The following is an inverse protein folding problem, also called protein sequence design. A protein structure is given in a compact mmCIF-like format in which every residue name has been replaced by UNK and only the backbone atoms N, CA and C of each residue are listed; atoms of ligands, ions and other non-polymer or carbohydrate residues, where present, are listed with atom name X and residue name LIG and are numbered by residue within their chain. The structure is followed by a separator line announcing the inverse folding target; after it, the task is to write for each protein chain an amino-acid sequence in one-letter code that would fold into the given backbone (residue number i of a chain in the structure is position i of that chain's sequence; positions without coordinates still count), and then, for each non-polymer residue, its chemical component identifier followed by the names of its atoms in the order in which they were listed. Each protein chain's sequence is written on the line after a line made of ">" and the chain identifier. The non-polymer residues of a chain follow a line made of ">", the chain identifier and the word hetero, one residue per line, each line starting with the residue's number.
data_IF_712065140744
#
_entry.id   IF_712065140744
#
_cell.length_a   1.000
_cell.length_b   1.000
_cell.length_c   1.000
_cell.angle_alpha   90.00
_cell.angle_beta   90.00
_cell.angle_gamma   90.00
#
_symmetry.space_group_name_H-M   'P 1'
#
loop_
_entity.id
_entity.type
_entity.pdbx_description
1 polymer ?
#
# COMPACT_ATOMS: atom_id res chain seq x y z
N UNK A 1 13.68 10.13 35.07
CA UNK A 1 12.52 9.14 34.35
C UNK A 1 11.98 9.74 33.03
N UNK A 2 12.63 8.98 32.38
CA UNK A 2 12.59 10.02 30.75
C UNK A 2 11.14 9.42 29.48
N UNK A 3 10.42 10.67 29.45
CA UNK A 3 9.30 11.04 28.74
C UNK A 3 9.81 11.50 27.48
N UNK A 4 10.47 10.38 26.42
CA UNK A 4 11.18 10.50 25.26
C UNK A 4 11.37 9.20 24.14
N UNK A 5 10.29 8.85 24.44
CA UNK A 5 9.68 7.90 23.20
C UNK A 5 8.81 7.12 22.67
N UNK A 6 7.20 8.12 22.48
CA UNK A 6 6.17 7.82 21.52
C UNK A 6 6.41 8.67 20.15
N UNK A 7 6.97 9.96 19.89
CA UNK A 7 7.40 10.52 18.54
C UNK A 7 8.29 9.90 18.13
N UNK A 8 9.16 9.59 18.30
CA UNK A 8 10.97 9.23 18.16
C UNK A 8 10.14 7.87 17.22
N UNK A 9 9.46 6.80 17.85
CA UNK A 9 9.40 5.91 16.86
C UNK A 9 8.38 5.76 15.82
N UNK A 10 7.28 6.49 15.90
CA UNK A 10 6.58 7.06 14.66
C UNK A 10 7.45 7.54 13.51
N UNK A 11 8.55 7.97 13.58
CA UNK A 11 9.35 9.13 12.86
C UNK A 11 10.39 7.80 12.49
N UNK A 12 10.54 7.60 13.07
CA UNK A 12 11.51 5.91 12.27
C UNK A 12 10.95 5.46 11.73
N UNK A 13 9.64 5.07 11.78
CA UNK A 13 8.66 4.24 10.95
C UNK A 13 8.49 5.25 9.67
N UNK A 14 8.25 6.02 9.76
CA UNK A 14 7.81 6.97 8.32
C UNK A 14 9.25 6.75 7.62
N UNK A 15 10.70 7.08 8.46
CA UNK A 15 11.45 6.80 7.57
C UNK A 15 12.28 5.69 6.88
N UNK A 16 11.67 4.52 7.86
CA UNK A 16 11.86 3.79 7.21
C UNK A 16 11.17 3.34 5.78
N UNK A 17 9.83 3.84 6.00
CA UNK A 17 8.98 3.10 5.02
C UNK A 17 9.25 4.26 3.91
N UNK A 18 9.31 5.62 3.81
CA UNK A 18 9.94 6.50 2.96
C UNK A 18 11.80 5.96 2.08
N UNK A 19 12.24 5.71 2.67
CA UNK A 19 13.65 5.05 2.74
C UNK A 19 13.42 3.82 1.53
N UNK A 20 12.27 2.64 2.43
CA UNK A 20 11.89 2.15 0.95
C UNK A 20 11.58 2.13 -0.50
N UNK A 21 10.13 3.07 0.23
CA UNK A 21 9.81 3.98 -1.31
C UNK A 21 10.77 4.11 -2.39
N UNK A 22 11.72 5.19 -1.69
CA UNK A 22 12.88 5.74 -2.60
C UNK A 22 14.20 4.74 -2.91
N UNK A 23 14.27 4.11 -2.00
CA UNK A 23 15.26 2.94 -2.68
C UNK A 23 15.20 1.68 -3.12
N UNK A 24 13.69 1.39 -3.13
CA UNK A 24 13.29 0.44 -3.70
C UNK A 24 11.91 0.34 -5.00
N UNK A 25 11.00 1.07 -4.12
CA UNK A 25 9.97 0.68 -5.48
C UNK A 25 9.85 1.83 -6.46
N UNK A 26 10.76 3.20 -6.51
CA UNK A 26 10.72 4.20 -7.32
C UNK A 26 12.11 3.97 -8.20
N UNK A 27 13.05 2.66 -8.00
CA UNK A 27 14.20 2.74 -8.80
C UNK A 27 13.74 1.97 -9.67
N UNK A 28 13.70 2.32 -11.09
CA UNK A 28 14.31 1.50 -11.93
C UNK A 28 14.36 0.15 -12.31
N UNK A 29 13.42 -1.27 -13.09
CA UNK A 29 13.88 -2.16 -13.12
C UNK A 29 13.54 -2.66 -14.30
N UNK A 30 14.62 -3.39 -14.53
CA UNK A 30 14.17 -4.38 -16.16
C UNK A 30 13.30 -5.15 -16.23
N UNK A 31 12.94 -5.69 -14.98
CA UNK A 31 11.31 -6.66 -15.01
C UNK A 31 10.23 -5.68 -15.34
N UNK A 32 10.56 -4.73 -14.90
CA UNK A 32 8.89 -3.51 -15.26
C UNK A 32 9.10 -2.76 -17.08
N UNK A 33 10.11 -3.34 -17.85
CA UNK A 33 10.52 -2.23 -18.74
C UNK A 33 11.20 -1.37 -18.00
N UNK A 34 12.15 -1.24 -17.61
CA UNK A 34 13.12 -0.08 -17.41
C UNK A 34 12.33 0.99 -16.42
N UNK A 35 11.08 0.79 -15.97
CA UNK A 35 10.26 1.44 -15.71
C UNK A 35 10.36 1.13 -14.13
N UNK A 36 9.92 2.02 -12.48
CA UNK A 36 10.10 1.42 -11.09
C UNK A 36 8.92 0.34 -11.34
N UNK A 37 9.20 0.00 -9.92
CA UNK A 37 7.89 -0.88 -9.61
C UNK A 37 6.77 -0.30 -8.85
N UNK A 38 6.61 0.91 -8.71
CA UNK A 38 5.39 1.51 -8.80
C UNK A 38 5.79 3.28 -9.97
N UNK A 39 5.19 2.79 -10.65
CA UNK A 39 5.78 4.23 -11.37
C UNK A 39 5.30 5.32 -11.27
N UNK A 40 4.23 5.62 -10.26
CA UNK A 40 3.88 7.05 -10.16
C UNK A 40 3.99 7.58 -8.91
N UNK A 41 4.46 6.79 -7.99
CA UNK A 41 5.03 6.80 -6.28
C UNK A 41 5.90 8.08 -6.22
N UNK A 42 6.96 7.79 -7.08
CA UNK A 42 8.11 8.90 -7.40
C UNK A 42 7.18 10.66 -7.57
N UNK A 43 6.10 10.06 -8.29
CA UNK A 43 5.59 11.53 -8.97
C UNK A 43 4.29 12.55 -7.48
N UNK A 44 3.66 11.19 -6.76
CA UNK A 44 3.04 11.84 -5.71
C UNK A 44 3.41 12.33 -4.21
N UNK A 45 5.25 12.02 -4.39
CA UNK A 45 5.70 11.79 -2.79
C UNK A 45 6.22 13.24 -2.99
N UNK A 46 7.07 13.74 -4.42
CA UNK A 46 7.57 15.03 -4.83
C UNK A 46 6.28 15.98 -4.64
N UNK A 47 5.55 15.62 -4.77
CA UNK A 47 4.03 16.62 -5.08
C UNK A 47 3.44 16.90 -3.63
N UNK A 48 3.82 16.01 -2.69
CA UNK A 48 3.22 15.67 -1.14
C UNK A 48 2.07 15.18 -1.40
N UNK A 49 1.71 14.09 -1.89
CA UNK A 49 0.23 13.32 -2.51
C UNK A 49 0.08 12.37 -1.41
N UNK A 50 0.81 12.03 -1.05
CA UNK A 50 0.83 10.40 -0.31
C UNK A 50 0.84 11.40 1.42
N UNK A 51 -0.50 10.75 2.18
CA UNK A 51 -1.01 11.07 3.47
C UNK A 51 -0.58 9.66 4.23
N UNK A 52 0.93 10.13 4.91
CA UNK A 52 1.32 8.48 5.81
C UNK A 52 0.78 8.64 6.91
N UNK A 53 0.49 7.70 7.76
CA UNK A 53 -0.42 7.45 9.08
C UNK A 53 0.67 6.37 9.59
N UNK A 54 0.93 6.55 10.72
CA UNK A 54 1.28 5.62 12.30
C UNK A 54 0.12 5.26 12.92
N UNK A 55 -0.60 4.32 13.04
CA UNK A 55 -1.24 3.88 13.38
C UNK A 55 -1.11 2.60 13.61
N UNK A 56 -2.02 1.87 15.19
CA UNK A 56 -1.75 0.46 15.12
C UNK A 56 -3.44 0.48 15.23
N UNK A 57 -3.99 -0.96 14.38
CA UNK A 57 -5.57 -0.62 14.04
C UNK A 57 -5.36 -2.33 14.49
N UNK A 58 -7.11 -3.04 14.98
CA UNK A 58 -7.22 -4.40 15.13
C UNK A 58 -8.04 -4.99 13.59
N UNK A 59 -7.60 -6.33 13.35
CA UNK A 59 -8.86 -7.13 12.63
C UNK A 59 -9.04 -8.16 12.96
N UNK A 60 -10.13 -8.52 13.16
CA UNK A 60 -10.67 -10.43 13.08
C UNK A 60 -11.68 -10.76 12.71
N UNK A 61 -11.64 -11.23 12.02
CA UNK A 61 -13.53 -11.75 11.23
C UNK A 61 -14.93 -11.53 12.21
N UNK A 62 -14.54 -12.53 13.53
CA UNK A 62 -15.64 -12.21 14.30
C UNK A 62 -15.81 -10.67 14.63
N UNK A 63 -14.86 -9.53 14.79
CA UNK A 63 -15.40 -8.78 15.32
C UNK A 63 -15.38 -7.39 14.41
N UNK A 64 -15.04 -7.39 13.02
CA UNK A 64 -15.10 -6.61 11.84
C UNK A 64 -14.17 -5.67 12.03
N UNK A 65 -13.88 -4.20 11.81
CA UNK A 65 -12.84 -3.24 11.30
C UNK A 65 -12.64 -2.90 12.64
N UNK A 66 -11.82 -2.18 13.07
CA UNK A 66 -10.93 -1.29 14.17
C UNK A 66 -11.94 -0.12 13.38
N UNK A 67 -12.51 0.43 14.10
CA UNK A 67 -13.69 2.22 14.29
C UNK A 67 -12.76 2.57 13.84
N UNK A 68 -11.22 3.06 14.15
CA UNK A 68 -10.22 3.51 13.28
C UNK A 68 -9.95 3.60 12.01
N UNK A 69 -10.14 2.59 11.64
CA UNK A 69 -9.84 2.19 9.92
C UNK A 69 -10.90 2.93 9.44
N UNK A 70 -12.18 2.60 9.75
CA UNK A 70 -13.29 3.26 9.28
C UNK A 70 -13.06 5.37 9.31
N UNK A 71 -13.07 5.75 10.46
CA UNK A 71 -12.29 7.35 10.45
C UNK A 71 -11.39 7.50 9.31
N UNK A 72 -10.34 6.75 9.16
CA UNK A 72 -9.37 6.55 8.25
C UNK A 72 -10.01 7.10 6.88
N UNK A 73 -10.91 6.24 6.48
CA UNK A 73 -11.27 6.31 5.25
C UNK A 73 -12.29 7.34 5.31
N UNK A 74 -13.10 7.48 6.08
CA UNK A 74 -13.68 8.91 6.07
C UNK A 74 -12.76 10.04 5.74
N UNK A 75 -11.80 9.88 6.55
CA UNK A 75 -10.94 11.25 6.78
C UNK A 75 -10.47 10.97 4.75
N UNK A 76 -10.05 9.91 4.37
CA UNK A 76 -9.51 10.08 3.06
C UNK A 76 -10.36 10.91 1.99
N UNK A 77 -11.83 9.97 2.05
CA UNK A 77 -12.75 10.00 1.28
C UNK A 77 -12.55 11.85 0.96
N UNK A 78 -12.84 12.46 1.93
CA UNK A 78 -13.23 13.50 2.14
C UNK A 78 -12.35 14.68 1.79
N UNK A 79 -10.51 14.16 1.54
CA UNK A 79 -9.86 14.90 1.38
C UNK A 79 -9.93 14.44 -0.45
N UNK A 80 -9.62 15.64 -1.00
CA UNK A 80 -9.76 15.61 -2.47
C UNK A 80 -8.05 15.83 -2.85
N UNK A 81 -7.15 16.15 -1.84
CA UNK A 81 -6.10 16.66 -2.07
C UNK A 81 -4.88 15.74 -2.40
N UNK A 82 -4.88 14.27 -1.30
CA UNK A 82 -4.35 12.98 -1.38
C UNK A 82 -4.65 12.26 -2.42
N UNK A 83 -3.45 11.49 -3.15
CA UNK A 83 -4.02 10.37 -4.26
C UNK A 83 -3.73 9.39 -3.50
N UNK A 84 -3.10 9.16 -2.53
CA UNK A 84 -2.93 7.95 -2.03
C UNK A 84 -3.16 8.03 -0.55
N UNK A 85 -3.47 7.25 0.69
CA UNK A 85 -3.31 6.98 2.08
C UNK A 85 -2.67 5.72 2.38
N UNK A 86 -1.50 6.02 3.17
CA UNK A 86 -0.97 4.67 3.56
C UNK A 86 -0.64 4.42 5.13
N UNK A 87 -1.10 3.90 5.46
CA UNK A 87 -1.92 3.77 7.81
C UNK A 87 -0.56 2.45 7.33
N UNK A 88 0.50 2.96 8.84
CA UNK A 88 1.63 2.13 8.70
C UNK A 88 1.13 0.81 10.04
N UNK A 89 1.15 -0.23 10.30
CA UNK A 89 1.06 -0.52 11.64
C UNK A 89 2.93 -0.71 12.15
N UNK A 90 2.91 0.24 13.30
CA UNK A 90 4.57 0.46 13.69
C UNK A 90 5.12 -0.77 14.39
N UNK A 91 4.12 -2.05 14.81
CA UNK A 91 4.50 -3.40 15.04
C UNK A 91 4.42 -4.28 14.09
N UNK A 92 5.14 -4.74 13.35
CA UNK A 92 5.84 -5.15 12.46
C UNK A 92 5.30 -6.98 12.41
N UNK A 93 4.95 -7.34 13.65
CA UNK A 93 4.53 -8.62 13.73
C UNK A 93 2.56 -8.47 14.45
N UNK A 94 2.07 -7.68 13.86
CA UNK A 94 0.66 -7.29 14.44
C UNK A 94 -0.54 -8.45 13.84
N UNK A 95 0.01 -8.76 12.17
CA UNK A 95 -0.82 -9.87 11.87
C UNK A 95 0.27 -10.82 11.01
N UNK A 96 -0.26 -11.77 10.95
CA UNK A 96 0.14 -13.33 10.16
C UNK A 96 -0.12 -12.53 8.84
N UNK A 97 0.60 -13.16 7.37
CA UNK A 97 0.59 -12.75 6.14
C UNK A 97 -1.23 -13.21 5.38
N UNK A 98 -1.36 -13.77 6.46
CA UNK A 98 -3.02 -14.64 6.11
C UNK A 98 -4.17 -13.45 6.36
N UNK A 99 -3.89 -13.37 8.19
CA UNK A 99 -4.47 -12.48 8.36
C UNK A 99 -4.78 -10.95 7.41
N UNK A 100 -3.43 -10.55 7.06
CA UNK A 100 -3.45 -9.09 6.50
C UNK A 100 -4.15 -9.56 5.26
N UNK A 101 -4.25 -10.48 4.38
CA UNK A 101 -4.65 -10.66 3.11
C UNK A 101 -6.17 -10.86 3.21
N UNK A 102 -7.00 -11.75 4.13
CA UNK A 102 -8.35 -11.52 4.89
C UNK A 102 -8.73 -10.22 5.25
N UNK A 103 -8.05 -8.97 6.00
CA UNK A 103 -8.28 -7.91 6.04
C UNK A 103 -8.36 -7.21 4.94
N UNK A 104 -7.12 -7.38 3.76
CA UNK A 104 -7.46 -6.49 2.62
C UNK A 104 -8.29 -6.86 1.99
N UNK A 105 -8.66 -7.99 1.53
CA UNK A 105 -10.56 -8.76 1.17
C UNK A 105 -11.94 -8.09 1.59
N UNK A 106 -11.53 -8.15 2.76
CA UNK A 106 -12.85 -7.95 3.31
C UNK A 106 -13.28 -6.05 3.14
N UNK A 107 -11.81 -5.70 3.54
CA UNK A 107 -11.92 -4.42 3.34
C UNK A 107 -12.28 -3.71 2.01
N UNK A 108 -11.73 -4.34 0.97
CA UNK A 108 -12.13 -3.96 -0.43
C UNK A 108 -13.65 -3.95 -0.40
N UNK A 109 -14.28 -4.79 0.20
CA UNK A 109 -15.74 -5.28 -0.50
C UNK A 109 -16.44 -4.48 0.63
N UNK A 110 -15.53 -4.06 1.78
CA UNK A 110 -16.34 -3.00 2.33
C UNK A 110 -16.64 -1.40 1.60
N UNK A 111 -15.01 -0.96 1.18
CA UNK A 111 -15.41 0.38 0.56
C UNK A 111 -15.61 0.49 -1.02
N UNK A 112 -15.29 -0.69 -1.98
CA UNK A 112 -15.62 -0.58 -2.96
C UNK A 112 -16.70 0.28 -3.49
N UNK A 113 -18.23 -0.08 -2.91
CA UNK A 113 -19.11 1.12 -2.90
C UNK A 113 -18.70 2.49 -2.93
N UNK A 114 -17.93 2.93 -1.82
CA UNK A 114 -17.03 4.07 -2.18
C UNK A 114 -16.51 4.20 -3.27
N UNK A 115 -15.84 3.66 -4.10
CA UNK A 115 -14.96 3.96 -5.15
C UNK A 115 -13.27 3.93 -5.09
N UNK A 116 -13.51 2.93 -3.95
CA UNK A 116 -12.08 3.01 -3.05
C UNK A 116 -11.52 1.43 -3.46
N UNK A 117 -10.04 1.52 -3.03
CA UNK A 117 -9.35 -0.19 -3.14
C UNK A 117 -8.21 0.06 -2.17
N UNK A 118 -8.13 -1.13 -1.97
CA UNK A 118 -6.92 -1.31 -0.68
C UNK A 118 -5.94 -2.44 -1.36
N UNK A 119 -4.65 -1.37 -0.90
CA UNK A 119 -3.33 -2.69 -1.07
C UNK A 119 -2.56 -3.26 -0.04
N UNK A 120 -2.47 -4.07 0.46
CA UNK A 120 -1.66 -4.46 1.47
C UNK A 120 -0.08 -4.86 1.58
N UNK A 121 0.80 -4.18 2.35
CA UNK A 121 2.05 -4.73 2.54
C UNK A 121 2.49 -5.41 3.41
N UNK A 122 3.28 -6.39 3.41
CA UNK A 122 3.55 -7.47 4.47
C UNK A 122 5.05 -7.64 4.37
N UNK A 123 6.15 -7.71 6.00
CA UNK A 123 7.49 -7.91 5.84
C UNK A 123 7.64 -9.39 5.14
N UNK A 124 6.87 -10.33 5.26
CA UNK A 124 6.85 -11.87 4.19
C UNK A 124 5.83 -11.84 3.39
N UNK A 125 5.40 -11.01 2.77
CA UNK A 125 5.04 -11.23 1.46
C UNK A 125 5.78 -11.81 0.50
N UNK A 126 5.34 -12.73 -0.52
CA UNK A 126 6.09 -13.66 -1.18
C UNK A 126 5.31 -13.07 -2.73
N UNK A 127 4.91 -12.95 -2.75
CA UNK A 127 4.30 -12.08 -3.81
C UNK A 127 5.34 -11.32 -4.79
N UNK A 128 5.62 -12.05 -6.08
CA UNK A 128 6.75 -12.24 -7.32
C UNK A 128 6.35 -11.87 -8.42
N UNK A 129 6.96 -10.96 -9.08
CA UNK A 129 7.49 -10.71 -11.08
C UNK A 129 8.44 -11.29 -10.80
N UNK A 130 8.80 -12.22 -11.74
CA UNK A 130 10.62 -12.83 -12.35
C UNK A 130 11.36 -12.19 -11.44
N UNK A 131 11.11 -12.83 -10.14
CA UNK A 131 12.17 -13.14 -8.55
C UNK A 131 12.61 -11.82 -7.51
N UNK A 132 11.69 -10.49 -8.36
CA UNK A 132 11.35 -9.26 -7.82
C UNK A 132 10.02 -8.92 -6.36
N UNK A 133 10.19 -9.54 -5.69
CA UNK A 133 9.41 -9.59 -4.15
C UNK A 133 8.80 -7.80 -4.13
N UNK A 134 7.77 -7.56 -4.87
CA UNK A 134 7.41 -6.17 -4.97
C UNK A 134 6.56 -5.96 -3.80
N UNK A 135 6.10 -6.83 -2.76
CA UNK A 135 4.57 -6.79 -1.64
C UNK A 135 5.77 -6.99 -0.58
N UNK A 136 6.88 -7.12 -0.43
CA UNK A 136 7.77 -7.27 0.55
C UNK A 136 7.95 -5.98 1.39
N UNK A 137 7.17 -5.24 2.04
CA UNK A 137 7.19 -3.87 2.58
C UNK A 137 7.69 -3.92 4.12
N UNK A 138 8.76 -3.33 4.64
CA UNK A 138 9.20 -3.13 6.07
C UNK A 138 8.71 -3.35 6.91
N UNK A 139 7.47 -2.59 7.29
CA UNK A 139 5.84 -2.77 8.17
C UNK A 139 4.60 -3.33 7.02
N UNK A 140 4.09 -4.18 8.09
CA UNK A 140 2.40 -4.28 7.90
C UNK A 140 1.82 -2.51 7.39
N UNK A 141 0.81 -2.44 6.40
CA UNK A 141 0.41 -1.69 5.90
C UNK A 141 -0.81 -1.97 5.31
N UNK A 142 -1.75 -1.10 5.04
CA UNK A 142 -2.64 -0.77 4.05
C UNK A 142 -2.85 0.32 2.85
N UNK A 143 -2.65 0.84 1.96
CA UNK A 143 -2.48 1.62 1.26
C UNK A 143 -4.39 1.87 0.46
N UNK A 144 -4.90 2.89 0.64
CA UNK A 144 -6.08 3.69 -0.16
C UNK A 144 -6.17 4.02 -0.94
N UNK A 145 -6.27 4.14 -2.28
CA UNK A 145 -6.56 5.01 -3.36
C UNK A 145 -7.76 4.63 -4.10
N UNK A 146 -8.21 5.73 -5.37
CA UNK A 146 -9.47 5.77 -5.94
C UNK A 146 -9.20 4.72 -6.97
N UNK A 147 -10.30 3.92 -7.20
CA UNK A 147 -10.34 2.98 -8.08
C UNK A 147 -10.24 3.64 -9.64
N UNK A 148 -10.72 4.93 -10.16
CA UNK A 148 -10.77 5.33 -11.59
C UNK A 148 -9.63 5.60 -11.56
N UNK A 149 -8.85 6.05 -10.66
CA UNK A 149 -7.24 6.42 -10.89
C UNK A 149 -6.41 5.11 -10.92
N UNK A 150 -6.43 4.34 -10.09
CA UNK A 150 -6.01 2.91 -10.33
C UNK A 150 -6.01 2.55 -11.96
N UNK A 151 -7.59 2.16 -12.60
CA UNK A 151 -7.62 1.78 -13.43
C UNK A 151 -6.83 3.04 -14.61
N UNK A 152 -7.20 4.61 -14.38
CA UNK A 152 -6.62 5.31 -15.37
C UNK A 152 -4.71 4.96 -15.74
N UNK A 153 -4.54 4.63 -14.32
CA UNK A 153 -2.75 4.16 -14.54
C UNK A 153 -2.50 2.94 -14.88
N UNK A 154 -3.37 1.52 -14.64
CA UNK A 154 -3.49 0.70 -15.48
C UNK A 154 -3.58 0.43 -16.70
N UNK A 155 -4.01 1.08 -17.30
CA UNK A 155 -4.25 1.45 -18.76
C UNK A 155 -3.39 2.42 -19.52
N UNK A 156 -2.73 3.24 -18.76
CA UNK A 156 -1.39 4.03 -19.36
C UNK A 156 -0.68 2.87 -19.28
N UNK A 157 0.11 2.12 -18.46
CA UNK A 157 1.03 0.77 -18.12
C UNK A 157 0.58 -0.65 -19.17
N UNK A 158 -0.66 -0.59 -19.47
CA UNK A 158 -1.09 -1.35 -20.42
C UNK A 158 -0.17 -0.87 -22.09
N UNK A 159 -0.10 -0.18 -22.18
CA UNK A 159 0.23 0.40 -23.82
C UNK A 159 2.11 0.57 -23.57
N UNK A 160 2.57 0.09 -22.62
CA UNK A 160 4.27 0.18 -22.23
C UNK A 160 4.55 -1.09 -21.97
N UNK A 161 5.85 -1.44 -22.07
CA UNK A 161 7.08 -2.88 -21.42
C UNK A 161 5.90 -3.09 -20.06
N UNK A 162 5.61 -2.52 -19.24
CA UNK A 162 5.28 -2.73 -17.49
C UNK A 162 5.23 -4.28 -17.36
N UNK A 163 4.05 -4.65 -18.35
CA UNK A 163 3.63 -5.99 -18.10
C UNK A 163 3.57 -6.79 -18.72
N UNK A 164 5.21 -7.15 -19.63
CA UNK A 164 5.48 -8.15 -20.36
C UNK A 164 6.32 -9.23 -19.67
N UNK A 165 6.66 -9.65 -18.66
CA UNK A 165 7.07 -10.21 -17.60
C UNK A 165 6.28 -10.79 -16.68
N UNK A 166 4.98 -10.54 -16.14
CA UNK A 166 4.26 -10.92 -15.44
C UNK A 166 3.33 -12.23 -15.94
N UNK A 167 3.44 -13.38 -15.51
CA UNK A 167 2.68 -14.08 -15.29
C UNK A 167 1.26 -13.79 -15.64
N UNK A 168 0.34 -15.03 -16.47
CA UNK A 168 -1.46 -14.70 -16.41
C UNK A 168 -1.27 -15.09 -14.89
N UNK A 169 -1.09 -15.60 -13.98
CA UNK A 169 -2.09 -15.45 -12.81
C UNK A 169 -1.68 -14.28 -11.98
N UNK A 170 -0.54 -13.61 -12.68
CA UNK A 170 -0.02 -12.34 -11.77
C UNK A 170 -0.98 -11.46 -12.42
N UNK A 171 -1.45 -11.06 -13.50
CA UNK A 171 -2.33 -10.30 -14.48
C UNK A 171 -3.82 -11.20 -13.74
N UNK A 172 -4.11 -11.24 -13.09
CA UNK A 172 -5.79 -11.67 -12.20
C UNK A 172 -5.44 -11.00 -10.94
N UNK A 173 -4.65 -10.92 -10.53
CA UNK A 173 -4.69 -9.67 -9.49
C UNK A 173 -4.48 -8.40 -10.22
N UNK A 174 -4.65 -8.01 -11.39
CA UNK A 174 -5.10 -6.63 -11.79
C UNK A 174 -6.74 -6.34 -12.66
N UNK A 175 -6.84 -7.54 -13.52
CA UNK A 175 -8.44 -7.38 -13.88
C UNK A 175 -9.38 -7.27 -13.05
N UNK A 176 -9.69 -6.79 -11.75
CA UNK A 176 -10.95 -6.46 -11.13
C UNK A 176 -11.58 -5.63 -11.55
#
# INVERSE_FOLDING_TARGET
>A
MSEHQPNNHKNEVVLTMVEHIQQFIEQPNSVFGNMPICPFVSKFRREGKILLKVETFYYTKEFSFDPKVLDLITEFKQDNYYEVMMVIHPNKLAFSLDEMKDFTQDLNDFIAPLGLIAFSGHPLDNFNIDGVYTRRDPFINFTLQEIEKVNLYADILKSTAYYERWSLENLEHIQR
#
